data_IF_706472484430
#
_entry.id   IF_706472484430
#
_cell.length_a   1.000
_cell.length_b   1.000
_cell.length_c   1.000
_cell.angle_alpha   90.00
_cell.angle_beta   90.00
_cell.angle_gamma   90.00
#
_symmetry.space_group_name_H-M   'P 1'
#
loop_
_entity.id
_entity.type
_entity.pdbx_description
1 polymer ?
#
# COMPACT_ATOMS: atom_id res chain seq x y z
N UNK A 1 -14.76 -38.89 43.04
CA UNK A 1 -16.10 -38.11 43.67
C UNK A 1 -15.72 -36.79 43.07
N UNK A 2 -16.69 -35.94 42.78
CA UNK A 2 -17.54 -34.68 42.36
C UNK A 2 -16.34 -33.91 41.73
N UNK A 3 -16.82 -33.51 40.70
CA UNK A 3 -17.13 -32.36 39.78
C UNK A 3 -17.09 -30.94 40.55
N UNK A 4 -16.33 -29.89 40.39
CA UNK A 4 -17.42 -28.71 40.18
C UNK A 4 -16.76 -27.73 38.78
N UNK A 5 -18.04 -28.00 38.02
CA UNK A 5 -17.83 -26.61 36.80
C UNK A 5 -18.20 -25.50 37.41
N UNK A 6 -17.31 -23.97 37.16
CA UNK A 6 -17.39 -22.77 36.79
C UNK A 6 -17.80 -22.61 35.68
N UNK A 7 -18.84 -21.92 35.12
CA UNK A 7 -19.40 -21.07 34.41
C UNK A 7 -19.35 -19.84 35.08
N UNK A 8 -18.72 -18.10 34.45
CA UNK A 8 -18.61 -17.51 34.40
C UNK A 8 -19.05 -16.56 33.26
N UNK A 9 -20.41 -16.45 33.01
CA UNK A 9 -21.24 -15.01 32.41
C UNK A 9 -20.64 -13.64 32.76
N UNK A 10 -19.73 -13.07 32.15
CA UNK A 10 -19.96 -11.50 32.00
C UNK A 10 -20.63 -10.36 31.46
N UNK A 11 -21.42 -10.17 32.00
CA UNK A 11 -22.31 -9.69 31.02
C UNK A 11 -21.85 -7.74 31.12
N UNK A 12 -22.39 -7.36 29.61
CA UNK A 12 -22.15 -6.05 29.52
C UNK A 12 -22.70 -5.07 30.24
N UNK A 13 -22.74 -3.60 31.02
CA UNK A 13 -23.22 -2.52 30.82
C UNK A 13 -23.97 -1.80 30.11
N UNK A 14 -25.14 -1.65 29.60
CA UNK A 14 -25.73 -0.92 28.78
C UNK A 14 -25.72 0.52 29.50
N UNK A 15 -25.39 1.66 29.30
CA UNK A 15 -26.01 2.66 29.64
C UNK A 15 -27.21 3.56 29.06
N UNK A 16 -28.26 3.41 29.72
CA UNK A 16 -29.00 4.53 28.87
C UNK A 16 -29.61 5.25 30.22
N UNK A 17 -29.33 6.70 29.61
CA UNK A 17 -30.32 8.06 30.13
C UNK A 17 -30.97 8.21 31.75
N UNK A 18 -30.86 9.83 31.15
CA UNK A 18 -31.76 10.39 32.03
C UNK A 18 -31.55 12.23 31.77
N UNK A 19 -31.48 12.99 31.29
CA UNK A 19 -32.38 13.55 31.22
C UNK A 19 -33.43 14.87 31.63
N UNK A 20 -33.24 15.58 31.56
CA UNK A 20 -34.45 17.00 32.00
C UNK A 20 -33.97 17.79 33.46
N UNK A 21 -33.81 19.15 32.79
CA UNK A 21 -34.36 19.84 33.48
C UNK A 21 -34.10 21.39 32.32
N UNK A 22 -35.06 21.96 32.48
CA UNK A 22 -35.76 23.40 31.78
C UNK A 22 -34.89 24.66 32.44
N UNK A 23 -34.50 25.45 32.04
CA UNK A 23 -33.94 26.75 32.21
C UNK A 23 -33.99 27.75 31.44
N UNK A 24 -35.18 28.88 31.02
CA UNK A 24 -34.73 29.73 29.96
C UNK A 24 -33.91 30.75 30.52
N UNK A 25 -32.97 30.95 29.25
CA UNK A 25 -32.53 32.48 29.54
C UNK A 25 -31.79 33.06 28.53
N UNK A 26 -31.94 33.73 27.44
CA UNK A 26 -31.32 34.98 27.01
C UNK A 26 -29.91 34.53 26.02
N UNK A 27 -30.35 35.18 24.66
CA UNK A 27 -29.84 35.31 23.20
C UNK A 27 -28.59 35.80 23.24
N UNK A 28 -27.47 35.60 23.12
CA UNK A 28 -25.90 36.05 22.92
C UNK A 28 -26.04 35.18 21.17
N UNK A 29 -25.94 36.41 20.31
CA UNK A 29 -25.41 35.90 19.11
C UNK A 29 -24.02 35.31 18.90
N UNK A 30 -23.92 34.44 18.82
CA UNK A 30 -22.45 34.06 18.88
C UNK A 30 -22.11 33.01 17.25
N UNK A 31 -21.10 33.80 16.57
CA UNK A 31 -21.05 33.94 15.05
C UNK A 31 -20.09 32.23 15.35
N UNK A 32 -21.28 31.04 14.38
CA UNK A 32 -20.87 29.90 14.19
C UNK A 32 -19.67 29.57 13.26
N UNK A 33 -18.60 29.50 13.56
CA UNK A 33 -17.79 28.80 12.84
C UNK A 33 -18.17 27.67 12.43
N UNK A 34 -17.89 27.17 11.43
CA UNK A 34 -18.70 26.41 10.46
C UNK A 34 -18.22 24.82 10.60
N UNK A 35 -19.17 24.29 11.98
CA UNK A 35 -18.54 23.26 12.01
C UNK A 35 -18.05 22.17 10.44
N UNK A 36 -17.40 21.40 9.97
CA UNK A 36 -17.50 20.68 8.80
C UNK A 36 -18.32 19.76 9.69
N UNK A 37 -18.94 19.19 8.82
CA UNK A 37 -20.03 18.14 8.97
C UNK A 37 -19.10 17.00 8.50
N UNK A 38 -19.38 16.53 9.51
CA UNK A 38 -18.76 14.61 9.30
C UNK A 38 -19.00 14.03 7.96
N UNK A 39 -17.85 13.22 7.43
CA UNK A 39 -18.55 12.68 5.89
C UNK A 39 -19.55 11.42 6.66
N UNK A 40 -20.47 11.12 5.35
CA UNK A 40 -21.57 10.39 5.77
C UNK A 40 -20.93 9.15 4.30
N UNK A 41 -21.13 7.93 5.25
CA UNK A 41 -20.81 6.51 4.57
C UNK A 41 -21.89 5.88 4.09
N UNK A 42 -22.28 5.56 3.03
CA UNK A 42 -23.34 5.20 1.97
C UNK A 42 -23.11 4.07 1.85
N UNK A 43 -23.50 2.52 2.63
CA UNK A 43 -23.05 1.33 1.89
C UNK A 43 -24.28 0.49 0.97
N UNK A 44 -23.53 -0.53 0.68
CA UNK A 44 -24.45 -1.24 -0.39
C UNK A 44 -25.23 -2.50 1.22
N UNK A 45 -26.15 -3.01 0.62
CA UNK A 45 -27.32 -3.60 1.44
C UNK A 45 -26.04 -5.19 1.23
N UNK A 46 -25.47 -5.23 0.52
CA UNK A 46 -24.79 -6.83 0.74
C UNK A 46 -23.93 -7.38 1.82
N UNK A 47 -23.64 -8.26 2.35
CA UNK A 47 -22.57 -8.65 2.72
C UNK A 47 -21.15 -8.99 2.65
N UNK A 48 -20.56 -8.67 2.71
CA UNK A 48 -18.98 -9.17 2.17
C UNK A 48 -18.97 -10.12 2.07
N UNK A 49 -18.76 -10.78 0.62
CA UNK A 49 -17.97 -12.50 0.43
C UNK A 49 -17.09 -12.54 0.70
N UNK A 50 -16.62 -13.84 1.48
CA UNK A 50 -15.57 -14.43 2.17
C UNK A 50 -15.05 -15.11 0.43
N UNK A 51 -13.91 -14.56 0.27
CA UNK A 51 -13.33 -15.21 -1.08
C UNK A 51 -11.96 -15.83 -0.15
N UNK A 52 -11.60 -16.41 -1.39
CA UNK A 52 -9.94 -17.56 -0.98
C UNK A 52 -8.45 -16.96 -1.98
N UNK A 53 -7.56 -17.26 -1.46
CA UNK A 53 -6.59 -16.82 -2.30
C UNK A 53 -6.34 -17.55 -3.57
N UNK A 54 -7.15 -18.68 -4.37
CA UNK A 54 -6.88 -19.00 -5.21
C UNK A 54 -7.68 -18.08 -6.39
N UNK A 55 -8.69 -17.26 -5.73
CA UNK A 55 -9.64 -15.88 -6.38
C UNK A 55 -8.40 -15.10 -6.43
N UNK A 56 -7.12 -15.08 -6.12
CA UNK A 56 -7.17 -13.78 -6.42
C UNK A 56 -5.33 -13.53 -7.60
N UNK A 57 -5.85 -15.10 -8.48
CA UNK A 57 -4.67 -15.10 -9.52
C UNK A 57 -4.68 -13.78 -10.45
N UNK A 58 -5.54 -13.99 -11.03
CA UNK A 58 -5.99 -12.99 -12.27
C UNK A 58 -5.85 -11.05 -11.74
N UNK A 59 -5.83 -10.96 -10.39
CA UNK A 59 -5.92 -9.84 -9.70
C UNK A 59 -4.03 -9.93 -10.07
N UNK A 60 -3.78 -10.29 -9.03
CA UNK A 60 -2.22 -10.32 -8.80
C UNK A 60 -1.11 -10.52 -10.47
N UNK A 61 -1.61 -11.02 -11.17
CA UNK A 61 -0.79 -10.89 -13.18
C UNK A 61 -1.30 -9.66 -13.68
N UNK A 62 -2.89 -8.92 -12.78
CA UNK A 62 -3.03 -7.59 -13.79
C UNK A 62 -2.39 -6.53 -12.91
N UNK A 63 -2.38 -6.50 -11.59
CA UNK A 63 -1.23 -5.55 -10.57
C UNK A 63 0.04 -5.57 -10.88
N UNK A 64 0.70 -7.11 -11.35
CA UNK A 64 1.84 -6.83 -11.90
C UNK A 64 2.45 -6.26 -13.01
N UNK A 65 1.40 -6.76 -13.87
CA UNK A 65 1.57 -6.25 -15.10
C UNK A 65 1.28 -4.31 -15.10
N UNK A 66 -0.11 -3.57 -14.69
CA UNK A 66 0.41 -2.55 -14.53
C UNK A 66 1.68 -2.00 -13.60
N UNK A 67 2.09 -2.88 -12.75
CA UNK A 67 2.91 -2.25 -12.20
C UNK A 67 3.99 -1.72 -12.63
N UNK A 68 4.64 -2.53 -13.55
CA UNK A 68 5.80 -2.45 -14.93
C UNK A 68 4.98 -1.42 -15.60
N UNK A 69 4.11 -1.08 -16.13
CA UNK A 69 3.81 -0.23 -16.72
C UNK A 69 3.92 0.88 -16.61
N UNK A 70 3.21 1.39 -15.20
CA UNK A 70 3.44 2.70 -14.61
C UNK A 70 5.04 3.12 -13.89
N UNK A 71 5.24 1.89 -13.42
CA UNK A 71 7.00 2.33 -13.00
C UNK A 71 7.74 2.80 -14.21
N UNK A 72 7.59 2.37 -14.96
CA UNK A 72 8.32 2.78 -16.56
C UNK A 72 8.03 4.55 -16.56
N UNK A 73 6.64 4.65 -16.63
CA UNK A 73 5.90 6.27 -16.92
C UNK A 73 6.76 7.02 -15.47
N UNK A 74 6.55 6.51 -14.57
CA UNK A 74 6.96 7.18 -13.26
C UNK A 74 8.17 7.85 -13.27
N UNK A 75 9.43 6.27 -13.50
CA UNK A 75 10.65 6.72 -14.36
C UNK A 75 11.17 7.64 -15.41
N UNK A 76 10.19 7.71 -16.17
CA UNK A 76 10.39 8.75 -17.25
C UNK A 76 10.24 10.15 -16.53
N UNK A 77 9.19 10.33 -15.61
CA UNK A 77 8.94 11.68 -15.19
C UNK A 77 10.24 12.61 -14.79
N UNK A 78 10.78 11.74 -13.83
CA UNK A 78 11.96 11.95 -12.90
C UNK A 78 13.41 10.96 -13.12
N UNK A 79 14.29 10.93 -14.09
CA UNK A 79 15.07 9.41 -14.25
C UNK A 79 15.86 9.74 -12.98
N UNK A 80 16.09 11.07 -12.23
CA UNK A 80 16.98 10.57 -11.12
C UNK A 80 16.57 11.00 -9.53
N UNK A 81 15.25 11.03 -9.44
CA UNK A 81 15.09 11.15 -8.28
C UNK A 81 14.66 9.72 -7.32
N UNK A 82 14.84 9.36 -6.31
CA UNK A 82 14.24 8.40 -5.52
C UNK A 82 12.76 8.08 -5.65
N UNK A 83 12.12 6.78 -6.04
CA UNK A 83 10.77 6.68 -6.40
C UNK A 83 10.49 5.47 -5.44
N UNK A 84 9.05 5.90 -5.01
CA UNK A 84 8.00 4.47 -4.55
C UNK A 84 6.71 4.47 -4.32
N UNK A 85 6.32 3.86 -4.73
CA UNK A 85 4.75 3.85 -5.19
C UNK A 85 4.05 2.32 -4.85
N UNK A 86 2.67 2.16 -4.42
CA UNK A 86 1.66 0.95 -4.34
C UNK A 86 1.11 0.53 -5.43
N UNK A 87 1.04 -0.17 -6.46
CA UNK A 87 0.78 -0.28 -7.78
C UNK A 87 -0.42 -1.26 -7.37
N UNK A 88 -0.48 -2.42 -6.20
CA UNK A 88 -1.52 -2.42 -5.40
C UNK A 88 -2.79 -2.00 -4.87
N UNK A 89 -2.16 -0.93 -4.57
CA UNK A 89 -3.36 -0.13 -3.99
C UNK A 89 -3.96 1.09 -4.87
N UNK A 90 -3.56 1.51 -5.94
CA UNK A 90 -3.88 2.00 -6.59
C UNK A 90 -4.86 1.09 -8.10
N UNK A 91 -4.22 -0.09 -8.31
CA UNK A 91 -5.06 -0.75 -8.96
C UNK A 91 -6.26 -1.48 -8.60
N UNK A 92 -6.35 -1.61 -7.04
CA UNK A 92 -7.59 -1.87 -6.25
C UNK A 92 -8.50 -0.59 -6.27
N UNK A 93 -8.08 0.68 -5.97
CA UNK A 93 -9.02 1.79 -5.83
C UNK A 93 -9.81 1.90 -7.39
N UNK A 94 -9.14 1.93 -8.84
CA UNK A 94 -9.06 1.95 -10.19
C UNK A 94 -10.43 0.58 -10.35
N UNK A 95 -9.93 -0.27 -9.92
CA UNK A 95 -10.70 -1.49 -9.93
C UNK A 95 -12.41 -1.03 -9.41
N UNK A 96 -12.28 -1.05 -8.16
CA UNK A 96 -13.25 -0.11 -7.67
C UNK A 96 -13.98 0.34 -8.44
N UNK A 97 -13.65 1.72 -8.95
CA UNK A 97 -13.71 2.90 -9.77
C UNK A 97 -14.91 2.46 -11.00
N UNK A 98 -14.01 0.99 -11.60
CA UNK A 98 -14.44 0.65 -12.81
C UNK A 98 -15.86 -0.06 -12.74
N UNK A 99 -15.83 -0.54 -11.28
CA UNK A 99 -17.49 -1.09 -11.31
C UNK A 99 -18.76 -0.78 -11.53
N UNK A 100 -18.58 1.30 -11.76
CA UNK A 100 -19.29 2.23 -12.42
C UNK A 100 -19.34 3.30 -13.48
N UNK A 101 -18.14 1.71 -14.51
CA UNK A 101 -18.11 2.76 -15.50
C UNK A 101 -18.64 1.62 -17.02
N UNK A 102 -18.73 2.21 -18.21
CA UNK A 102 -19.39 1.47 -19.07
C UNK A 102 -18.64 2.20 -19.99
N UNK A 103 -19.21 1.63 -21.49
CA UNK A 103 -18.72 1.74 -22.93
C UNK A 103 -16.76 2.36 -22.59
N UNK A 104 -16.24 3.44 -23.28
CA UNK A 104 -15.01 3.35 -23.84
C UNK A 104 -14.30 3.70 -22.32
N UNK A 105 -14.85 4.16 -21.23
CA UNK A 105 -14.43 4.21 -19.95
C UNK A 105 -13.84 3.57 -19.42
N UNK A 106 -14.84 1.89 -19.69
CA UNK A 106 -14.71 0.54 -19.01
C UNK A 106 -13.67 0.16 -19.53
N UNK A 107 -13.83 -0.06 -21.38
CA UNK A 107 -12.77 0.01 -21.74
C UNK A 107 -11.45 0.22 -21.52
N UNK A 108 -11.14 1.49 -21.64
CA UNK A 108 -9.72 1.86 -21.12
C UNK A 108 -9.34 1.35 -19.37
N UNK A 109 -10.14 1.70 -19.15
CA UNK A 109 -9.64 1.01 -17.49
C UNK A 109 -9.20 -0.28 -17.90
N UNK A 110 -10.00 -0.82 -18.20
CA UNK A 110 -9.52 -2.30 -17.71
C UNK A 110 -8.28 -2.65 -19.19
N UNK A 111 -8.01 -1.76 -20.04
CA UNK A 111 -6.99 -1.99 -20.54
C UNK A 111 -5.78 -1.45 -20.09
N UNK A 112 -5.71 -0.54 -19.87
CA UNK A 112 -4.39 0.13 -18.27
C UNK A 112 -4.49 -1.12 -17.26
N UNK A 113 -5.64 -1.17 -16.77
CA UNK A 113 -5.39 -2.10 -15.82
C UNK A 113 -4.91 -3.78 -15.73
N UNK A 114 -4.70 -3.86 -17.24
CA UNK A 114 -4.49 -5.40 -17.33
C UNK A 114 -5.81 -6.14 -17.19
N UNK A 115 -6.67 -6.27 -17.29
CA UNK A 115 -7.88 -6.66 -17.33
C UNK A 115 -8.45 -7.68 -17.91
N UNK A 116 -7.96 -8.81 -17.92
CA UNK A 116 -8.33 -9.92 -18.99
C UNK A 116 -9.78 -10.56 -18.76
N UNK A 117 -10.20 -10.19 -17.75
CA UNK A 117 -11.89 -10.92 -17.17
C UNK A 117 -12.51 -9.95 -16.65
N UNK A 118 -13.10 -8.92 -16.69
CA UNK A 118 -13.84 -8.08 -16.08
C UNK A 118 -14.86 -8.77 -15.52
N UNK A 119 -15.47 -10.26 -15.85
CA UNK A 119 -16.56 -10.71 -14.91
C UNK A 119 -15.74 -11.45 -14.05
N UNK A 120 -14.35 -11.36 -13.33
CA UNK A 120 -14.31 -11.93 -12.18
C UNK A 120 -13.38 -10.95 -11.58
N UNK A 121 -12.68 -10.02 -12.20
CA UNK A 121 -11.63 -8.94 -11.36
C UNK A 121 -12.19 -8.51 -10.16
N UNK A 122 -13.55 -8.39 -9.76
CA UNK A 122 -13.42 -7.66 -8.53
C UNK A 122 -13.61 -9.13 -7.31
N UNK A 123 -14.29 -10.22 -7.89
CA UNK A 123 -13.88 -11.36 -7.20
C UNK A 123 -12.28 -11.87 -6.70
N UNK A 124 -11.73 -11.30 -7.64
CA UNK A 124 -9.99 -11.50 -7.78
C UNK A 124 -9.41 -10.59 -6.72
N UNK A 125 -9.85 -9.49 -7.07
CA UNK A 125 -9.68 -8.41 -6.17
C UNK A 125 -9.78 -8.68 -4.81
N UNK A 126 -11.25 -8.99 -4.07
CA UNK A 126 -11.16 -9.80 -2.89
C UNK A 126 -10.52 -11.00 -2.61
N UNK A 127 -10.26 -11.15 -3.37
CA UNK A 127 -9.48 -12.56 -2.88
C UNK A 127 -8.00 -12.33 -2.59
N UNK A 128 -7.72 -11.33 -3.27
CA UNK A 128 -6.15 -10.74 -2.90
C UNK A 128 -5.90 -9.68 -1.60
N UNK A 129 -7.19 -8.99 -1.62
CA UNK A 129 -7.57 -8.25 -0.19
C UNK A 129 -7.41 -9.27 0.82
N UNK A 130 -8.13 -10.70 0.46
CA UNK A 130 -7.86 -11.64 1.86
C UNK A 130 -6.66 -11.96 1.85
N UNK A 131 -5.93 -12.15 1.21
CA UNK A 131 -4.35 -12.61 1.35
C UNK A 131 -3.62 -11.41 2.10
N UNK A 132 -3.91 -9.99 1.79
CA UNK A 132 -2.93 -9.12 2.69
C UNK A 132 -3.89 -8.90 3.80
N UNK A 133 -5.30 -9.00 4.45
CA UNK A 133 -5.44 -9.50 5.51
C UNK A 133 -4.83 -10.26 6.61
N UNK A 134 -4.15 -11.47 5.64
CA UNK A 134 -4.21 -12.62 6.69
C UNK A 134 -2.49 -12.64 6.63
N UNK A 135 -1.62 -11.53 6.14
CA UNK A 135 -0.40 -11.29 6.46
C UNK A 135 0.04 -10.70 7.73
N UNK A 136 -1.39 -9.97 8.60
CA UNK A 136 -1.29 -9.12 9.57
C UNK A 136 -1.57 -9.96 10.99
N UNK A 137 0.28 -10.20 11.18
CA UNK A 137 0.37 -11.13 12.50
C UNK A 137 1.43 -10.23 13.42
N UNK A 138 1.25 -10.24 14.45
CA UNK A 138 1.93 -10.05 15.74
C UNK A 138 1.98 -11.20 16.90
N UNK A 139 3.21 -11.14 17.09
CA UNK A 139 4.13 -12.03 18.38
C UNK A 139 4.95 -11.26 18.96
N UNK A 140 4.74 -11.97 20.39
CA UNK A 140 5.15 -11.27 21.63
C UNK A 140 6.27 -12.49 22.27
N UNK A 141 7.48 -11.86 21.37
CA UNK A 141 8.84 -12.93 21.27
C UNK A 141 9.18 -13.41 23.55
N UNK A 142 8.90 -12.63 23.99
CA UNK A 142 8.92 -12.45 25.68
C UNK A 142 8.69 -13.53 26.19
N UNK A 143 7.55 -14.16 25.74
CA UNK A 143 7.02 -15.43 26.19
C UNK A 143 7.90 -17.51 25.25
N UNK A 144 8.82 -16.70 24.52
CA UNK A 144 9.73 -17.75 23.95
C UNK A 144 11.03 -17.72 24.17
N UNK A 145 11.26 -16.84 25.45
CA UNK A 145 12.80 -16.30 25.93
C UNK A 145 13.33 -15.27 25.34
N UNK A 146 12.66 -14.58 24.32
CA UNK A 146 13.54 -13.54 23.52
C UNK A 146 12.66 -12.27 23.84
N UNK A 147 13.36 -11.16 23.20
CA UNK A 147 13.06 -9.71 23.12
C UNK A 147 12.29 -9.14 22.15
N UNK A 148 10.95 -7.92 22.23
CA UNK A 148 10.10 -7.18 22.01
C UNK A 148 8.74 -8.24 21.18
N UNK A 149 9.13 -7.33 20.01
CA UNK A 149 7.64 -8.14 19.17
C UNK A 149 7.85 -7.90 17.86
N UNK A 150 7.42 -9.12 17.31
CA UNK A 150 7.79 -9.55 15.80
C UNK A 150 6.84 -9.25 15.28
N UNK A 151 6.08 -8.32 14.44
CA UNK A 151 5.16 -8.08 13.62
C UNK A 151 5.53 -7.61 11.97
N UNK A 152 3.76 -8.22 11.19
CA UNK A 152 3.69 -7.53 9.94
C UNK A 152 2.44 -7.03 10.51
N UNK A 153 2.35 -5.74 10.07
CA UNK A 153 1.11 -4.69 9.75
C UNK A 153 1.17 -4.31 8.57
N UNK A 154 -0.06 -4.62 7.36
CA UNK A 154 -0.04 -4.45 5.90
C UNK A 154 -1.65 -3.45 6.41
N UNK A 155 -1.64 -2.26 6.09
CA UNK A 155 -3.16 -1.19 5.64
C UNK A 155 -3.12 -1.23 4.09
N UNK A 156 -3.68 -1.60 3.90
CA UNK A 156 -4.44 -1.05 2.52
C UNK A 156 -5.93 -0.37 2.29
N UNK A 157 -5.54 1.05 2.40
CA UNK A 157 -7.03 2.13 2.33
C UNK A 157 -6.98 2.95 1.26
N UNK A 158 -8.10 2.39 0.80
CA UNK A 158 -8.57 2.80 -0.37
C UNK A 158 -10.46 3.01 -0.10
N UNK A 159 -10.60 4.17 -0.66
CA UNK A 159 -11.99 5.20 -0.36
C UNK A 159 -12.36 5.85 -1.54
N UNK A 160 -13.28 5.63 -1.97
CA UNK A 160 -14.58 6.74 -2.84
C UNK A 160 -15.12 7.73 -1.99
N UNK A 161 -14.70 8.48 -2.49
CA UNK A 161 -15.29 9.94 -2.23
C UNK A 161 -16.26 10.83 -2.79
N UNK A 162 -17.42 11.01 -3.06
CA UNK A 162 -18.52 11.06 -3.59
C UNK A 162 -18.85 12.49 -3.59
N UNK A 163 -19.51 13.08 -4.03
CA UNK A 163 -20.21 14.57 -4.05
C UNK A 163 -21.60 13.98 -3.35
N UNK A 164 -22.07 14.61 -2.20
CA UNK A 164 -23.45 14.91 -1.34
C UNK A 164 -24.21 15.10 -2.07
N UNK A 165 -25.46 14.44 -1.67
CA UNK A 165 -26.78 14.86 -2.64
C UNK A 165 -26.75 14.22 -3.74
N UNK A 166 -25.90 13.48 -4.30
CA UNK A 166 -26.34 12.15 -5.62
C UNK A 166 -26.76 11.03 -4.97
N UNK A 167 -27.56 10.78 -5.69
CA UNK A 167 -28.51 9.01 -5.22
C UNK A 167 -26.93 7.89 -5.96
N UNK A 168 -26.72 7.39 -5.50
CA UNK A 168 -25.73 5.62 -6.16
C UNK A 168 -26.94 4.83 -5.91
N UNK A 169 -26.39 4.29 -7.23
CA UNK A 169 -26.91 2.57 -7.97
C UNK A 169 -26.92 1.66 -6.51
N UNK A 170 -28.29 1.40 -6.53
CA UNK A 170 -27.83 -0.04 -5.25
C UNK A 170 -26.74 -1.22 -5.29
N UNK A 171 -26.83 -1.06 -7.08
CA UNK A 171 -26.26 -2.65 -7.72
C UNK A 171 -24.80 -2.05 -7.33
N UNK A 172 -24.26 -0.62 -7.32
CA UNK A 172 -22.42 -0.09 -7.22
C UNK A 172 -22.26 -0.28 -6.20
N UNK A 173 -23.39 0.01 -5.21
CA UNK A 173 -22.37 0.27 -3.11
C UNK A 173 -22.62 -1.55 -3.09
N UNK A 174 -23.65 -2.32 -3.37
CA UNK A 174 -23.47 -3.98 -3.23
C UNK A 174 -22.43 -4.63 -3.88
N UNK A 175 -21.85 -4.37 -4.95
CA UNK A 175 -20.82 -5.23 -5.13
C UNK A 175 -19.43 -4.13 -4.53
N UNK A 176 -19.55 -3.01 -3.96
CA UNK A 176 -18.38 -2.53 -3.24
C UNK A 176 -18.48 -3.12 -2.30
N UNK A 177 -19.75 -3.13 -1.57
CA UNK A 177 -19.92 -3.87 -0.10
C UNK A 177 -19.74 -5.02 -0.23
N UNK A 178 -20.01 -6.44 -1.00
CA UNK A 178 -19.72 -7.66 -1.07
C UNK A 178 -18.23 -7.72 -1.61
N UNK A 179 -17.65 -6.85 -2.31
CA UNK A 179 -16.36 -7.39 -2.97
C UNK A 179 -15.12 -6.66 -1.97
N UNK A 180 -15.24 -5.63 -2.02
CA UNK A 180 -14.11 -4.79 -1.07
C UNK A 180 -14.58 -4.96 -0.03
N UNK A 181 -15.60 -4.48 0.77
CA UNK A 181 -15.92 -4.80 2.49
C UNK A 181 -16.16 -3.02 2.47
N UNK A 182 -16.23 -2.47 1.30
CA UNK A 182 -16.23 -0.61 0.81
C UNK A 182 -17.66 -0.07 0.62
N UNK A 183 -17.58 1.14 1.09
CA UNK A 183 -18.75 1.97 0.26
C UNK A 183 -18.21 2.92 0.02
N UNK A 184 -18.99 4.19 0.06
CA UNK A 184 -18.87 6.02 -0.54
C UNK A 184 -18.75 6.52 0.39
N UNK A 185 -18.05 7.48 0.80
CA UNK A 185 -18.00 8.28 1.46
C UNK A 185 -18.78 9.20 1.39
N UNK A 186 -18.84 10.53 1.71
CA UNK A 186 -20.20 12.00 0.95
C UNK A 186 -19.80 13.04 1.61
N UNK A 187 -19.41 13.74 0.95
CA UNK A 187 -18.82 15.28 1.03
C UNK A 187 -19.02 16.14 -0.05
N UNK A 188 -19.54 17.42 1.15
CA UNK A 188 -19.93 18.57 -0.21
C UNK A 188 -19.27 19.17 -0.78
N UNK A 189 -18.39 19.16 -2.03
CA UNK A 189 -17.73 19.44 -2.90
C UNK A 189 -18.33 21.00 -3.25
N UNK A 190 -19.43 21.06 -3.63
CA UNK A 190 -20.27 22.07 -4.27
C UNK A 190 -20.19 23.31 -3.09
N UNK A 191 -20.28 22.82 -2.22
CA UNK A 191 -20.72 24.20 -1.04
C UNK A 191 -19.55 24.51 -0.33
N UNK A 192 -18.66 23.60 -0.10
CA UNK A 192 -17.21 23.46 1.10
C UNK A 192 -16.00 22.25 0.13
N UNK A 193 -15.77 23.03 -0.94
CA UNK A 193 -14.13 21.85 -0.82
C UNK A 193 -13.18 21.99 0.11
N UNK A 194 -13.14 22.89 0.65
CA UNK A 194 -11.81 22.90 1.84
C UNK A 194 -12.40 22.19 3.00
N UNK A 195 -13.48 22.12 3.13
CA UNK A 195 -14.17 20.76 4.43
C UNK A 195 -14.29 19.42 3.61
N UNK A 196 -14.04 19.24 2.72
CA UNK A 196 -13.89 17.96 1.98
C UNK A 196 -12.51 17.58 2.27
N UNK A 197 -11.90 18.57 1.85
CA UNK A 197 -10.27 18.26 1.75
C UNK A 197 -9.74 17.58 3.41
N UNK A 198 -10.26 18.64 4.03
CA UNK A 198 -9.77 18.06 5.67
C UNK A 198 -10.59 16.83 6.02
N UNK A 199 -11.38 16.39 5.84
CA UNK A 199 -12.31 15.57 5.92
C UNK A 199 -11.16 13.94 5.60
N UNK A 200 -10.72 14.53 4.31
CA UNK A 200 -9.99 13.28 3.66
C UNK A 200 -8.76 12.87 4.49
N UNK A 201 -8.55 14.37 3.88
CA UNK A 201 -6.78 14.32 4.85
C UNK A 201 -6.96 13.45 6.22
N UNK A 202 -8.00 13.96 7.02
CA UNK A 202 -7.75 13.17 8.93
C UNK A 202 -8.34 11.73 8.16
N UNK A 203 -9.14 11.17 7.67
CA UNK A 203 -9.33 9.78 6.99
C UNK A 203 -7.99 9.07 6.85
N UNK A 204 -6.98 9.79 5.79
CA UNK A 204 -5.70 9.43 5.55
C UNK A 204 -4.92 9.28 6.75
N UNK A 205 -4.66 9.78 7.21
CA UNK A 205 -3.66 10.05 8.60
C UNK A 205 -4.39 9.22 9.34
N UNK A 206 -5.32 9.09 10.05
CA UNK A 206 -6.07 7.52 10.86
C UNK A 206 -5.61 6.41 10.10
N UNK A 207 -5.84 6.21 8.88
CA UNK A 207 -6.10 4.94 7.78
C UNK A 207 -4.45 4.39 7.86
N UNK A 208 -3.12 5.73 7.91
CA UNK A 208 -2.06 5.85 7.89
C UNK A 208 -1.41 5.68 9.13
N UNK A 209 -1.86 5.87 10.14
CA UNK A 209 -0.83 6.15 11.81
C UNK A 209 -0.41 7.19 11.88
N UNK A 210 -0.83 7.93 11.24
CA UNK A 210 -0.23 9.57 11.30
C UNK A 210 0.82 9.74 10.19
N UNK A 211 0.96 8.66 9.17
CA UNK A 211 2.28 8.69 8.41
C UNK A 211 2.27 9.96 7.33
N UNK A 212 0.96 9.89 7.20
CA UNK A 212 0.46 10.60 5.57
C UNK A 212 -0.66 11.73 6.39
N UNK A 213 -0.18 12.61 6.94
CA UNK A 213 -1.27 13.90 7.55
C UNK A 213 -2.03 14.47 6.58
N UNK A 214 -1.38 14.50 5.48
CA UNK A 214 -1.63 15.34 4.54
C UNK A 214 -1.63 14.79 2.91
N UNK A 215 -2.79 14.48 2.21
CA UNK A 215 -2.33 13.53 1.07
C UNK A 215 -2.55 14.52 0.36
N UNK A 216 -3.68 15.28 0.27
CA UNK A 216 -4.58 16.29 -0.47
C UNK A 216 -3.76 17.80 -0.16
N UNK A 217 -3.06 18.44 -0.70
CA UNK A 217 -2.14 19.80 -0.98
C UNK A 217 -3.75 20.71 -0.60
N UNK A 218 -3.70 22.39 -0.49
CA UNK A 218 -4.35 23.25 -0.20
C UNK A 218 -4.90 23.17 -1.90
N UNK A 219 -6.27 23.59 -2.31
CA UNK A 219 -6.78 24.01 -3.21
C UNK A 219 -6.73 22.98 -4.45
N UNK A 220 -6.32 21.22 -4.00
CA UNK A 220 -6.52 19.94 -5.22
C UNK A 220 -8.07 19.91 -5.40
N UNK A 221 -8.91 20.44 -4.64
CA UNK A 221 -10.21 20.40 -4.66
C UNK A 221 -10.81 21.69 -5.25
N UNK A 222 -11.85 21.39 -6.15
CA UNK A 222 -12.52 22.30 -6.01
C UNK A 222 -14.45 21.91 -6.41
N UNK A 223 -14.92 23.53 -6.32
CA UNK A 223 -16.69 22.95 -6.50
C UNK A 223 -16.94 22.92 -7.53
N UNK A 224 -16.27 21.99 -8.97
CA UNK A 224 -16.61 21.30 -9.52
C UNK A 224 -16.28 20.10 -9.54
N UNK A 225 -15.60 19.38 -8.69
CA UNK A 225 -15.06 18.25 -8.55
C UNK A 225 -16.22 16.84 -7.70
N UNK A 226 -16.23 15.95 -7.80
CA UNK A 226 -17.71 15.41 -8.14
C UNK A 226 -17.12 13.90 -7.53
N UNK A 227 -16.19 13.34 -7.45
CA UNK A 227 -15.50 12.33 -7.17
C UNK A 227 -14.17 12.24 -7.10
N UNK A 228 -13.39 11.85 -5.94
CA UNK A 228 -11.89 11.62 -5.62
C UNK A 228 -12.03 10.19 -5.18
N UNK A 229 -10.97 9.71 -5.72
CA UNK A 229 -9.99 8.21 -5.53
C UNK A 229 -8.74 8.32 -4.41
N UNK A 230 -9.01 8.13 -3.13
CA UNK A 230 -8.12 7.90 -2.16
C UNK A 230 -7.48 6.84 -1.85
N UNK A 231 -6.00 6.73 -2.27
CA UNK A 231 -5.49 5.47 -2.09
C UNK A 231 -4.10 6.01 -1.32
N UNK A 232 -3.87 5.20 0.45
CA UNK A 232 -3.07 5.27 0.71
C UNK A 232 -2.46 3.81 1.60
N UNK A 233 -1.42 3.74 1.71
CA UNK A 233 -1.05 2.23 1.66
C UNK A 233 0.07 2.35 3.63
N UNK A 234 0.10 1.88 3.81
CA UNK A 234 1.03 1.70 5.40
C UNK A 234 1.88 0.23 5.80
N UNK A 235 2.50 0.10 6.06
CA UNK A 235 3.35 -1.04 6.11
C UNK A 235 4.45 -0.94 7.27
N UNK A 236 4.39 -1.96 7.90
CA UNK A 236 5.04 -1.99 9.23
C UNK A 236 5.80 -3.47 9.49
N UNK A 237 6.88 -4.21 9.08
CA UNK A 237 7.25 -5.44 9.04
C UNK A 237 8.76 -5.63 9.40
N UNK A 238 9.16 -6.56 10.65
CA UNK A 238 10.19 -6.87 10.83
C UNK A 238 10.65 -8.06 10.17
N UNK A 239 12.06 -7.83 9.40
CA UNK A 239 13.17 -8.95 8.81
C UNK A 239 12.88 -10.35 9.27
N UNK A 240 13.05 -11.43 8.93
CA UNK A 240 12.66 -12.38 9.08
C UNK A 240 14.36 -12.49 10.29
N UNK A 241 15.49 -12.00 9.69
CA UNK A 241 16.60 -12.21 10.50
C UNK A 241 16.88 -10.71 10.41
N UNK A 242 16.76 -9.79 11.66
CA UNK A 242 17.41 -9.04 11.79
C UNK A 242 18.92 -8.74 11.24
N UNK A 243 19.58 -7.13 10.48
CA UNK A 243 20.66 -6.73 10.57
C UNK A 243 21.21 -6.23 12.00
N UNK A 244 22.63 -6.68 12.35
CA UNK A 244 22.94 -6.17 13.55
C UNK A 244 23.84 -4.63 13.45
N UNK A 245 22.93 -3.66 13.85
CA UNK A 245 23.07 -2.25 14.39
C UNK A 245 25.01 -1.86 14.35
N UNK A 246 25.29 -2.52 14.97
CA UNK A 246 26.97 -2.57 15.43
C UNK A 246 27.83 -2.76 13.97
N UNK A 247 27.35 -3.60 12.89
CA UNK A 247 27.69 -3.43 11.44
C UNK A 247 27.72 -2.47 10.52
N UNK A 248 26.28 -1.69 10.88
CA UNK A 248 25.86 -0.56 9.67
C UNK A 248 27.28 0.20 9.45
N UNK A 249 28.09 0.02 8.24
CA UNK A 249 28.81 1.37 8.48
C UNK A 249 28.52 2.39 7.07
N UNK A 250 28.82 3.40 7.27
CA UNK A 250 28.95 4.86 6.31
C UNK A 250 29.98 4.59 4.83
N UNK A 251 29.53 3.98 4.21
CA UNK A 251 29.89 2.87 2.79
C UNK A 251 29.85 4.06 1.66
N UNK A 252 30.52 4.04 0.54
CA UNK A 252 30.21 4.99 -0.78
C UNK A 252 29.24 4.58 -1.43
N UNK A 253 28.65 5.18 -1.72
CA UNK A 253 27.50 4.56 -2.64
C UNK A 253 27.02 5.68 -3.92
N UNK A 254 27.35 4.97 -5.39
CA UNK A 254 27.26 5.65 -6.63
C UNK A 254 26.28 6.09 -7.27
N UNK A 255 25.78 7.05 -6.53
CA UNK A 255 23.96 8.09 -7.09
C UNK A 255 24.34 8.82 -8.34
N UNK A 256 23.34 8.72 -8.84
CA UNK A 256 23.35 9.81 -10.65
C UNK A 256 24.15 11.06 -10.11
N UNK A 257 24.13 11.73 -9.14
CA UNK A 257 24.40 12.82 -8.45
C UNK A 257 26.31 12.90 -8.70
N UNK A 258 26.65 11.72 -8.22
CA UNK A 258 28.10 11.64 -7.98
C UNK A 258 27.83 10.83 -6.48
N UNK A 259 29.39 10.19 -5.98
CA UNK A 259 29.33 9.35 -4.95
C UNK A 259 28.85 10.02 -3.82
N UNK A 260 27.81 9.08 -2.94
CA UNK A 260 27.82 9.73 -1.54
C UNK A 260 27.60 8.64 -0.40
N UNK A 261 27.84 9.07 0.78
CA UNK A 261 27.82 8.38 1.86
C UNK A 261 26.47 7.73 2.60
N UNK A 262 26.38 6.32 2.17
CA UNK A 262 25.16 5.49 2.51
C UNK A 262 25.63 4.45 3.99
N UNK A 263 24.09 4.47 5.16
CA UNK A 263 24.63 4.08 5.94
C UNK A 263 24.33 2.51 5.44
N UNK A 264 25.10 1.93 5.12
CA UNK A 264 25.08 -0.20 4.51
C UNK A 264 24.96 -0.33 5.74
N UNK A 265 24.47 -1.38 5.77
CA UNK A 265 23.55 -2.53 7.16
C UNK A 265 24.32 -4.16 5.89
N UNK A 266 25.07 -4.51 6.96
CA UNK A 266 25.89 -5.96 6.54
C UNK A 266 24.73 -7.11 7.86
N UNK A 267 24.65 -8.62 6.70
CA UNK A 267 24.53 -9.10 7.14
C UNK A 267 25.14 -10.50 6.36
N UNK A 268 25.33 -11.81 6.78
CA UNK A 268 25.43 -12.84 6.13
C UNK A 268 24.45 -14.28 6.57
N UNK A 269 23.86 -14.63 5.47
CA UNK A 269 22.94 -15.21 5.46
C UNK A 269 22.41 -16.37 4.76
N UNK A 270 21.61 -17.43 4.62
CA UNK A 270 20.82 -17.87 3.59
C UNK A 270 19.56 -16.95 2.80
N UNK A 271 20.05 -16.09 1.88
CA UNK A 271 19.21 -15.89 1.15
C UNK A 271 18.54 -16.20 -0.32
N UNK A 272 17.50 -15.61 -0.76
CA UNK A 272 16.98 -16.47 -1.82
C UNK A 272 17.96 -15.33 -3.34
N UNK A 273 19.15 -15.78 -4.01
CA UNK A 273 19.80 -14.68 -4.80
C UNK A 273 20.03 -15.38 -6.24
N UNK A 274 19.66 -14.49 -7.06
CA UNK A 274 19.54 -15.11 -8.65
C UNK A 274 20.35 -13.84 -9.38
N UNK A 275 20.79 -14.14 -10.86
CA UNK A 275 21.44 -13.24 -11.55
C UNK A 275 20.99 -13.39 -12.91
N UNK A 276 21.21 -12.48 -13.69
CA UNK A 276 20.89 -12.40 -15.42
C UNK A 276 21.40 -11.66 -15.96
N UNK A 277 21.63 -11.10 -17.16
CA UNK A 277 22.38 -10.97 -18.06
C UNK A 277 22.46 -9.11 -17.49
N UNK A 278 23.13 -9.33 -16.51
CA UNK A 278 23.99 -7.67 -15.93
C UNK A 278 23.46 -6.93 -14.95
N UNK A 279 22.53 -7.92 -14.67
CA UNK A 279 21.97 -8.07 -13.28
C UNK A 279 21.74 -8.89 -12.52
N UNK A 280 22.00 -8.22 -11.22
CA UNK A 280 21.64 -9.35 -9.61
C UNK A 280 20.72 -9.30 -8.77
N UNK A 281 20.17 -9.96 -7.84
CA UNK A 281 18.76 -9.86 -6.90
C UNK A 281 19.28 -10.96 -5.63
N UNK A 282 18.60 -9.62 -5.02
CA UNK A 282 18.41 -10.66 -3.48
C UNK A 282 16.98 -10.83 -3.22
N UNK A 283 16.09 -11.63 -2.31
CA UNK A 283 15.23 -11.27 -1.74
C UNK A 283 15.09 -11.92 -0.36
N UNK A 284 14.86 -10.78 0.42
CA UNK A 284 14.67 -10.70 1.86
C UNK A 284 13.73 -11.17 2.44
N UNK A 285 13.58 -12.47 3.64
CA UNK A 285 11.77 -12.30 3.99
C UNK A 285 11.65 -11.70 4.94
N UNK A 286 10.43 -11.32 5.06
CA UNK A 286 9.87 -10.75 6.40
C UNK A 286 9.75 -12.01 7.52
N UNK A 287 9.56 -11.56 8.34
CA UNK A 287 9.03 -12.28 9.43
C UNK A 287 7.80 -12.70 9.23
N UNK A 288 7.62 -14.31 10.15
CA UNK A 288 6.40 -14.97 9.24
C UNK A 288 7.03 -15.87 7.70
N UNK A 289 7.29 -14.87 6.77
CA UNK A 289 7.96 -15.47 5.11
C UNK A 289 6.57 -15.17 4.58
N UNK A 290 5.86 -14.16 4.69
CA UNK A 290 4.29 -13.91 3.82
C UNK A 290 5.00 -13.25 3.51
N UNK A 291 5.42 -12.20 3.57
CA UNK A 291 5.99 -10.86 2.77
C UNK A 291 7.98 -11.18 2.37
N UNK A 292 8.06 -10.38 1.32
CA UNK A 292 9.48 -10.56 0.84
C UNK A 292 9.49 -9.01 0.26
N UNK A 293 10.88 -8.69 0.27
CA UNK A 293 11.53 -7.44 -0.22
C UNK A 293 12.51 -8.03 -1.09
N UNK A 294 12.24 -7.89 -2.46
CA UNK A 294 12.96 -8.29 -3.63
C UNK A 294 14.30 -6.75 -4.20
N UNK A 295 15.23 -7.22 -3.86
CA UNK A 295 16.37 -5.92 -4.39
C UNK A 295 16.68 -6.66 -5.65
N UNK A 296 16.67 -5.65 -7.02
CA UNK A 296 17.58 -6.29 -7.73
C UNK A 296 18.49 -4.77 -8.64
N UNK A 297 19.67 -4.95 -8.63
CA UNK A 297 20.95 -4.23 -8.99
C UNK A 297 21.45 -4.40 -10.55
N UNK A 298 21.70 -3.17 -11.40
CA UNK A 298 22.45 -3.24 -12.22
C UNK A 298 23.94 -3.74 -11.70
N UNK A 299 24.95 -4.34 -13.01
CA UNK A 299 26.10 -4.43 -12.99
C UNK A 299 26.73 -2.93 -13.21
N UNK A 300 25.70 -2.30 -14.13
CA UNK A 300 26.28 -0.29 -13.89
C UNK A 300 24.99 0.47 -14.07
N UNK A 301 25.08 1.59 -14.06
CA UNK A 301 23.70 2.26 -14.25
C UNK A 301 22.89 2.02 -15.26
N UNK A 302 23.89 1.79 -16.73
CA UNK A 302 23.02 1.88 -17.47
C UNK A 302 22.47 0.49 -18.33
N UNK A 303 22.13 -0.48 -17.23
CA UNK A 303 21.79 -1.66 -17.05
C UNK A 303 20.09 -1.84 -16.83
N UNK A 304 19.42 -2.07 -18.18
CA UNK A 304 18.08 -1.81 -17.69
C UNK A 304 17.41 -3.32 -16.20
N UNK A 305 17.06 -3.25 -15.41
CA UNK A 305 16.65 -3.48 -15.16
C UNK A 305 15.36 -4.51 -15.10
N UNK A 306 15.55 -5.87 -14.32
CA UNK A 306 14.28 -7.17 -15.16
C UNK A 306 13.03 -7.01 -14.68
N UNK A 307 12.33 -7.38 -15.29
CA UNK A 307 11.08 -7.42 -14.75
C UNK A 307 10.85 -8.59 -13.35
N UNK A 308 10.02 -8.06 -12.43
CA UNK A 308 9.66 -8.46 -11.12
C UNK A 308 9.53 -9.86 -11.00
N UNK A 309 8.97 -10.49 -12.23
CA UNK A 309 8.72 -12.20 -12.32
C UNK A 309 9.81 -12.50 -12.65
N UNK A 310 10.98 -11.99 -13.57
CA UNK A 310 11.50 -12.32 -14.10
C UNK A 310 12.94 -12.53 -13.07
N UNK A 311 13.14 -11.45 -12.32
CA UNK A 311 14.05 -11.57 -11.05
C UNK A 311 13.94 -12.22 -9.96
N UNK A 312 12.05 -12.95 -9.90
CA UNK A 312 12.30 -13.34 -8.76
C UNK A 312 12.11 -15.10 -9.22
N UNK A 313 11.86 -15.45 -10.71
CA UNK A 313 12.24 -16.66 -11.23
C UNK A 313 13.57 -16.97 -11.15
N UNK A 314 14.25 -15.98 -10.97
CA UNK A 314 16.05 -16.61 -11.10
C UNK A 314 16.48 -17.26 -9.48
N UNK A 315 15.67 -16.73 -8.54
CA UNK A 315 16.06 -16.81 -7.13
C UNK A 315 16.52 -18.48 -6.77
N UNK A 316 17.22 -18.60 -6.38
CA UNK A 316 17.79 -19.58 -5.48
C UNK A 316 18.12 -19.97 -4.34
N UNK A 317 17.73 -20.57 -3.47
CA UNK A 317 19.18 -20.35 -1.93
C UNK A 317 20.38 -20.54 -1.85
N UNK A 318 20.59 -19.56 -1.64
CA UNK A 318 22.60 -19.19 -1.44
C UNK A 318 22.95 -18.59 0.11
N UNK A 319 23.97 -19.01 0.59
CA UNK A 319 24.64 -18.27 1.75
C UNK A 319 25.36 -16.80 0.92
N UNK A 320 24.89 -15.68 0.93
CA UNK A 320 24.96 -14.47 0.88
C UNK A 320 25.45 -13.41 1.85
N UNK A 321 26.27 -12.73 1.61
CA UNK A 321 27.22 -11.66 2.05
C UNK A 321 26.47 -10.14 1.56
N UNK A 322 25.12 -9.83 2.14
CA UNK A 322 25.00 -8.68 1.49
C UNK A 322 25.10 -7.62 2.64
N UNK A 323 25.37 -6.83 1.58
CA UNK A 323 24.97 -5.06 2.21
C UNK A 323 24.33 -4.40 1.51
N UNK A 324 22.95 -3.53 2.28
CA UNK A 324 21.86 -3.20 2.45
C UNK A 324 21.98 -1.81 3.01
N UNK A 325 21.79 -0.77 1.86
CA UNK A 325 21.88 0.94 2.30
C UNK A 325 20.55 1.31 3.12
N UNK A 326 20.46 1.90 4.37
CA UNK A 326 19.29 1.93 4.69
C UNK A 326 19.01 3.41 3.88
N UNK A 327 17.47 3.54 4.00
CA UNK A 327 16.64 4.45 3.39
C UNK A 327 15.55 5.06 3.48
N UNK A 328 14.89 6.68 4.00
CA UNK A 328 14.11 6.36 4.08
C UNK A 328 13.16 7.83 2.79
N UNK A 329 12.18 7.28 2.20
CA UNK A 329 11.97 7.59 1.11
C UNK A 329 10.31 8.13 0.60
N UNK A 330 10.15 9.13 0.26
CA UNK A 330 8.48 9.14 -0.28
C UNK A 330 8.20 9.34 -1.72
N UNK A 331 6.93 9.48 -1.65
CA UNK A 331 6.76 9.70 -3.39
C UNK A 331 5.08 10.45 -3.33
N UNK A 332 5.05 11.44 -3.48
CA UNK A 332 3.26 12.25 -3.60
C UNK A 332 3.41 12.79 -4.86
N UNK A 333 2.45 12.13 -5.72
CA UNK A 333 2.04 12.44 -7.13
C UNK A 333 0.92 11.90 -7.12
N UNK A 334 -0.07 13.09 -8.19
CA UNK A 334 -1.29 13.00 -9.23
C UNK A 334 -1.04 11.81 -10.20
N UNK A 335 -1.86 11.08 -10.62
CA UNK A 335 -1.53 10.14 -11.22
C UNK A 335 -2.57 10.19 -12.71
N UNK A 336 -3.44 11.55 -12.77
CA UNK A 336 -3.87 11.48 -13.68
C UNK A 336 -3.66 11.38 -15.02
N UNK A 337 -2.54 12.38 -15.06
CA UNK A 337 -1.16 12.83 -16.60
C UNK A 337 -0.79 11.42 -17.01
N UNK A 338 -0.69 10.68 -15.92
CA UNK A 338 0.54 9.43 -15.97
C UNK A 338 -1.05 8.70 -16.74
N UNK A 339 -1.90 8.29 -16.08
CA UNK A 339 -3.15 7.51 -16.55
C UNK A 339 -3.90 7.67 -17.65
N UNK A 340 -4.18 8.65 -17.86
CA UNK A 340 -4.28 9.64 -19.80
C UNK A 340 -3.40 9.11 -20.43
N UNK A 341 -1.63 9.27 -20.42
CA UNK A 341 -0.76 8.65 -21.25
C UNK A 341 -0.47 7.22 -21.34
N UNK A 342 -1.15 6.73 -20.32
CA UNK A 342 -1.26 4.99 -20.73
C UNK A 342 -2.51 4.59 -21.23
N UNK A 343 -3.57 5.12 -21.24
CA UNK A 343 -4.93 5.41 -22.28
C UNK A 343 -6.07 5.17 -21.83
N UNK A 344 -6.15 5.72 -19.86
CA UNK A 344 -7.25 5.91 -19.74
C UNK A 344 -7.28 7.23 -19.62
N UNK A 345 -7.62 7.99 -21.00
CA UNK A 345 -8.16 9.23 -21.02
C UNK A 345 -9.98 9.85 -21.06
N UNK A 346 -10.82 8.55 -21.25
CA UNK A 346 -12.19 8.50 -21.24
C UNK A 346 -12.50 9.01 -19.96
N UNK A 347 -11.89 8.42 -18.43
CA UNK A 347 -12.10 8.19 -17.33
C UNK A 347 -11.95 9.57 -16.97
N UNK A 348 -11.10 10.31 -17.12
CA UNK A 348 -11.15 11.65 -16.70
C UNK A 348 -11.65 13.03 -17.10
N UNK A 349 -12.53 12.51 -18.50
CA UNK A 349 -13.41 13.47 -18.94
C UNK A 349 -14.76 13.26 -19.18
N UNK A 350 -15.51 14.58 -19.07
CA UNK A 350 -17.31 14.56 -18.75
C UNK A 350 -17.52 13.49 -20.11
N UNK A 351 -18.15 12.62 -19.74
CA UNK A 351 -18.72 11.58 -21.30
C UNK A 351 -19.96 10.89 -20.73
N UNK A 352 -20.28 11.23 -19.53
CA UNK A 352 -21.44 10.02 -18.78
C UNK A 352 -21.50 8.92 -19.05
N UNK A 353 -20.05 8.70 -18.58
CA UNK A 353 -19.85 6.90 -18.90
C UNK A 353 -19.40 6.33 -17.29
N UNK A 354 -19.78 7.18 -16.29
CA UNK A 354 -19.80 6.50 -15.13
C UNK A 354 -21.34 6.16 -14.49
N UNK A 355 -22.43 5.96 -15.18
CA UNK A 355 -23.87 6.18 -15.17
C UNK A 355 -24.09 4.51 -14.95
N UNK A 356 -23.19 3.45 -13.98
CA UNK A 356 -22.91 2.31 -13.45
C UNK A 356 -23.00 2.66 -11.60
N UNK A 357 -22.39 4.08 -11.37
CA UNK A 357 -22.81 4.53 -10.14
C UNK A 357 -23.63 5.59 -9.71
N UNK A 358 -24.38 6.36 -10.94
CA UNK A 358 -24.91 7.18 -10.44
C UNK A 358 -25.95 7.97 -11.79
N UNK A 359 -27.50 7.77 -11.84
CA UNK A 359 -27.59 8.66 -13.23
C UNK A 359 -28.46 10.20 -12.84
N UNK A 360 -27.60 10.93 -11.90
CA UNK A 360 -27.78 12.05 -11.46
C UNK A 360 -26.38 12.76 -12.62
N UNK A 361 -27.04 14.14 -12.78
CA UNK A 361 -26.75 14.92 -13.72
C UNK A 361 -26.22 16.61 -13.06
N UNK A 362 -25.10 16.98 -13.51
CA UNK A 362 -23.99 16.55 -14.90
C UNK A 362 -23.31 15.03 -13.92
N UNK A 363 -23.26 13.99 -14.98
CA UNK A 363 -21.95 12.90 -14.92
C UNK A 363 -20.96 12.72 -14.00
N UNK A 364 -20.89 11.77 -13.74
CA UNK A 364 -19.15 11.80 -12.75
C UNK A 364 -17.98 11.54 -13.82
N UNK A 365 -16.95 12.31 -13.35
CA UNK A 365 -15.89 11.67 -13.86
C UNK A 365 -14.53 11.51 -12.95
N UNK A 366 -13.64 11.03 -13.19
CA UNK A 366 -12.34 10.82 -12.25
C UNK A 366 -11.96 12.71 -12.41
N UNK A 367 -11.59 13.22 -11.11
CA UNK A 367 -11.26 14.77 -11.06
C UNK A 367 -9.61 14.66 -10.92
N UNK A 368 -9.36 13.47 -9.81
CA UNK A 368 -8.17 13.29 -9.62
C UNK A 368 -7.97 11.51 -9.13
N UNK A 369 -6.49 11.39 -9.24
CA UNK A 369 -6.00 10.50 -8.64
C UNK A 369 -4.22 10.80 -7.77
N UNK A 370 -4.71 11.03 -6.88
CA UNK A 370 -3.52 10.90 -5.81
C UNK A 370 -2.75 9.90 -5.05
N UNK A 371 -1.89 9.46 -5.00
CA UNK A 371 -0.95 8.44 -4.72
C UNK A 371 -0.06 8.95 -4.11
N UNK A 372 0.03 8.50 -2.19
CA UNK A 372 1.46 9.21 -2.04
C UNK A 372 1.63 7.55 -1.29
N UNK A 373 3.05 7.44 -1.28
CA UNK A 373 3.28 6.23 -0.36
C UNK A 373 4.85 6.67 0.06
N UNK A 374 4.95 6.38 0.99
CA UNK A 374 6.60 5.97 1.55
C UNK A 374 7.00 4.78 2.34
N UNK A 375 8.25 4.25 2.08
CA UNK A 375 9.12 3.23 3.22
C UNK A 375 10.40 3.47 3.75
N UNK A 376 10.27 3.41 4.79
CA UNK A 376 11.77 3.27 5.46
C UNK A 376 12.42 2.15 5.68
N UNK A 377 13.39 1.90 5.52
CA UNK A 377 14.05 0.29 5.59
C UNK A 377 15.56 0.81 6.73
N UNK A 378 15.35 -0.10 7.54
CA UNK A 378 16.32 -0.09 8.66
C UNK A 378 16.82 -1.65 8.76
N UNK A 379 17.52 -1.97 9.99
CA UNK A 379 17.70 -2.56 10.47
C UNK A 379 17.24 -3.60 11.01
N UNK A 380 15.82 -3.10 11.45
CA UNK A 380 15.00 -4.09 11.99
C UNK A 380 13.63 -4.58 11.23
N UNK A 381 13.74 -4.00 10.03
CA UNK A 381 12.83 -4.21 9.11
C UNK A 381 12.45 -2.78 8.32
N UNK A 382 10.77 -2.93 7.93
CA UNK A 382 10.07 -1.51 6.58
C UNK A 382 9.72 -0.92 8.29
N UNK A 383 9.83 0.33 8.52
CA UNK A 383 9.11 1.12 9.82
C UNK A 383 9.11 0.21 11.08
N UNK A 384 9.87 -0.45 11.88
CA UNK A 384 10.57 -0.98 12.87
C UNK A 384 11.17 -0.03 13.73
N UNK A 385 10.77 -0.76 14.97
CA UNK A 385 11.21 -0.11 16.06
C UNK A 385 12.33 -1.01 16.98
N UNK A 386 13.48 -1.13 17.76
CA UNK A 386 13.86 -1.80 18.20
C UNK A 386 13.61 -3.35 18.17
N UNK A 387 14.00 -4.60 18.00
CA UNK A 387 14.06 -5.86 18.28
C UNK A 387 15.50 -6.47 17.90
N UNK A 388 15.76 -7.05 19.30
CA UNK A 388 16.94 -7.97 19.19
C UNK A 388 17.15 -8.67 18.99
N UNK A 389 17.46 -9.80 18.02
CA UNK A 389 17.52 -11.06 17.38
C UNK A 389 19.13 -11.69 18.39
N UNK A 390 18.62 -13.20 19.02
CA UNK A 390 19.62 -13.85 19.55
C UNK A 390 20.06 -14.91 18.15
N UNK A 391 20.51 -14.93 17.61
CA UNK A 391 21.61 -15.72 16.87
C UNK A 391 21.54 -17.52 17.55
N UNK A 392 20.71 -18.69 17.62
CA UNK A 392 21.87 -19.70 17.88
C UNK A 392 22.45 -20.30 17.49
N UNK A 393 24.11 -20.18 17.30
CA UNK A 393 24.51 -21.10 16.12
C UNK A 393 24.52 -22.56 16.85
N UNK A 394 24.10 -23.59 15.96
CA UNK A 394 23.72 -25.13 16.30
C UNK A 394 25.30 -25.24 16.03
N UNK A 395 26.40 -26.14 16.90
CA UNK A 395 27.45 -27.01 16.62
C UNK A 395 27.29 -28.15 15.98
N UNK A 396 27.75 -28.05 14.61
CA UNK A 396 27.89 -29.31 13.13
C UNK A 396 29.02 -29.80 12.51
N UNK A 397 29.36 -31.08 12.94
CA UNK A 397 30.82 -31.05 12.36
C UNK A 397 31.91 -30.36 11.22
N UNK A 398 32.92 -29.85 10.97
CA UNK A 398 33.83 -28.80 10.13
C UNK A 398 33.49 -29.66 9.01
N UNK A 399 32.57 -29.05 8.21
CA UNK A 399 32.28 -29.10 6.96
C UNK A 399 32.98 -27.18 6.63
N UNK A 400 34.08 -27.65 5.55
CA UNK A 400 34.76 -26.13 5.05
C UNK A 400 33.00 -25.53 4.52
N UNK A 401 32.95 -23.91 5.68
CA UNK A 401 31.56 -23.07 5.15
C UNK A 401 31.67 -22.79 3.49
N UNK A 402 30.76 -22.80 3.33
CA UNK A 402 30.40 -22.38 1.69
C UNK A 402 31.07 -21.02 1.37
N UNK A 403 31.61 -21.15 0.46
CA UNK A 403 31.98 -19.27 0.00
C UNK A 403 30.66 -18.52 -0.38
N UNK A 404 30.36 -17.38 0.68
CA UNK A 404 29.36 -16.64 0.31
C UNK A 404 28.86 -15.84 -1.17
N UNK A 405 28.23 -15.40 -1.31
CA UNK A 405 28.08 -14.86 -2.81
C UNK A 405 28.21 -13.49 -1.97
N UNK A 406 28.83 -12.63 -2.40
CA UNK A 406 29.59 -10.96 -2.20
C UNK A 406 27.77 -10.05 -2.86
N UNK A 407 26.87 -9.37 -2.36
CA UNK A 407 25.97 -8.75 -2.77
C UNK A 407 26.13 -7.30 -2.38
N UNK A 408 26.79 -6.18 -2.34
CA UNK A 408 26.79 -5.28 -2.15
C UNK A 408 26.06 -3.79 -2.60
N UNK A 409 24.78 -3.40 -2.54
CA UNK A 409 23.95 -3.00 -2.89
C UNK A 409 24.35 -0.98 -3.01
N UNK A 410 25.59 -0.96 -3.73
CA UNK A 410 26.59 0.14 -3.65
C UNK A 410 25.90 1.00 -4.59
N UNK A 411 24.94 1.50 -5.69
CA UNK A 411 24.45 1.88 -6.81
C UNK A 411 22.92 2.05 -6.37
N UNK A 412 22.34 2.58 -7.69
CA UNK A 412 20.94 2.47 -8.28
C UNK A 412 19.92 1.27 -8.25
N UNK A 413 19.08 1.04 -7.18
CA UNK A 413 18.74 -0.18 -7.35
C UNK A 413 17.35 -0.24 -7.44
N UNK A 414 16.46 -1.07 -7.74
CA UNK A 414 14.68 -1.26 -7.75
C UNK A 414 14.95 -2.30 -6.71
N UNK A 415 13.61 -2.28 -6.48
CA UNK A 415 13.25 -2.81 -5.16
C UNK A 415 11.44 -3.19 -5.14
N UNK A 416 10.62 -4.26 -4.95
CA UNK A 416 9.36 -5.04 -4.66
C UNK A 416 9.44 -5.60 -3.63
N UNK A 417 8.45 -4.69 -2.97
CA UNK A 417 7.72 -5.42 -1.42
C UNK A 417 6.75 -6.67 -2.21
N UNK A 418 6.75 -7.66 -1.60
CA UNK A 418 5.79 -9.14 -2.69
C UNK A 418 4.92 -9.77 -1.52
N UNK A 419 3.89 -10.10 -1.56
CA UNK A 419 3.29 -11.24 -1.19
C UNK A 419 3.47 -12.65 -1.81
N UNK A 420 3.97 -13.02 -1.00
CA UNK A 420 4.89 -14.69 -1.44
C UNK A 420 3.24 -15.62 -1.77
N UNK A 421 2.47 -15.76 -1.43
CA UNK A 421 1.55 -16.72 -1.90
C UNK A 421 1.06 -16.00 -2.68
N UNK A 422 0.57 -14.97 -3.53
CA UNK A 422 0.00 -14.61 -4.74
C UNK A 422 1.23 -14.06 -5.53
N UNK A 423 2.36 -14.20 -5.18
CA UNK A 423 3.69 -13.24 -6.00
C UNK A 423 3.23 -11.42 -6.38
N UNK A 424 2.20 -10.94 -5.50
CA UNK A 424 1.50 -9.46 -6.37
C UNK A 424 2.54 -8.56 -5.49
N UNK A 425 3.16 -7.36 -6.53
CA UNK A 425 3.62 -6.51 -5.95
C UNK A 425 2.56 -5.33 -5.24
N UNK A 426 2.98 -5.01 -3.88
CA UNK A 426 2.33 -4.68 -2.98
C UNK A 426 3.38 -3.29 -2.75
N UNK A 427 4.63 -3.48 -2.62
CA UNK A 427 5.26 -1.78 -3.32
C UNK A 427 6.22 -1.85 -4.26
N UNK A 428 6.60 -0.98 -5.07
CA UNK A 428 7.43 -0.74 -6.17
C UNK A 428 8.28 0.11 -6.29
N UNK A 429 9.85 0.31 -6.03
CA UNK A 429 10.28 1.71 -6.23
C UNK A 429 11.85 1.48 -6.40
N UNK A 430 12.43 2.58 -6.84
CA UNK A 430 13.98 2.85 -7.31
C UNK A 430 14.43 3.83 -5.96
N UNK A 431 15.91 3.20 -5.68
CA UNK A 431 16.52 4.12 -4.85
C UNK A 431 17.65 4.61 -5.76
N UNK A 432 17.73 5.75 -6.08
CA UNK A 432 18.73 6.31 -6.70
C UNK A 432 19.99 7.16 -5.95
N UNK A 433 19.60 7.45 -4.42
CA UNK A 433 20.47 8.05 -3.56
C UNK A 433 19.59 8.03 -1.92
N UNK A 434 20.05 6.86 -1.65
CA UNK A 434 19.56 6.47 -0.11
C UNK A 434 20.04 7.70 0.84
N UNK A 435 21.09 8.76 0.60
CA UNK A 435 21.21 9.91 1.95
C UNK A 435 20.21 10.62 1.46
N UNK A 436 19.36 10.95 0.92
CA UNK A 436 18.05 11.42 -0.03
C UNK A 436 17.31 10.91 1.17
N UNK A 437 17.02 12.16 2.12
CA UNK A 437 15.70 11.27 2.89
C UNK A 437 14.52 12.14 3.13
N UNK A 438 13.54 12.04 3.42
CA UNK A 438 12.30 13.05 3.02
C UNK A 438 12.61 14.24 3.93
#
# INVERSE_FOLDING_TARGET
MQRRTFLSLLALPAVAQLLQACGDDEATTDTTNGAATDPTTVMGAAARITAINSDAVAASAAINSFSADLFERLVAIDPTANLVFSPASIALALTMTSAGAVGQTLTEMNTVLHITDPASIHRSMNGLSASFDAVNKTVDNTAEGGEGTSQVELSIANSLWGQANYSFEQAFLDLLSSEYGAGMELVDYRTDPEAARVAINAWVDEQTKQRIPQLLPDGSLTVDTRLTLVNAIYLKANWANTFNDALTTPDPFSAPGGEVTAQMMHTTAELAYGEGEGWRAVEIPYVFHDLSFLVAMGDSTDVAMPAVDEAAGALAGRLVELGLPKFDIETATSLADVLKEMGMAAAFEDRDEFTGMTSEQPGLYIGNVIHQANITVDEVGTEAAAATAVIMVGESAPQEPPTPVVFTVDRPFTFWLRDRATGTVIFAGRVNDPSATR
#
